data_IF_559218025842
#
_entry.id   IF_559218025842
#
_cell.length_a   1.000
_cell.length_b   1.000
_cell.length_c   1.000
_cell.angle_alpha   90.00
_cell.angle_beta   90.00
_cell.angle_gamma   90.00
#
_symmetry.space_group_name_H-M   'P 1'
#
loop_
_entity.id
_entity.type
_entity.pdbx_description
1 polymer ?
#
# COMPACT_ATOMS: atom_id res chain seq x y z
N UNK A 1 15.09 1.11 9.77
CA UNK A 1 14.35 0.22 10.59
C UNK A 1 13.53 0.26 11.19
N UNK A 2 12.83 1.06 11.79
CA UNK A 2 11.41 1.60 12.75
C UNK A 2 10.43 1.68 11.31
N UNK A 3 11.20 2.55 10.51
CA UNK A 3 10.13 2.71 9.15
C UNK A 3 9.83 1.42 8.33
N UNK A 4 10.13 0.78 8.76
CA UNK A 4 10.62 -0.42 7.14
C UNK A 4 9.49 -1.10 8.36
N UNK A 5 9.47 -1.52 9.35
CA UNK A 5 9.17 -2.25 10.15
C UNK A 5 7.53 -2.02 10.26
N UNK A 6 7.14 -0.52 10.42
CA UNK A 6 5.77 -0.04 9.90
C UNK A 6 5.09 -0.39 8.89
N UNK A 7 6.30 -0.33 8.05
CA UNK A 7 5.41 -0.41 6.61
C UNK A 7 5.23 -1.95 6.14
N UNK A 8 5.96 -2.48 6.70
CA UNK A 8 5.76 -3.78 6.30
C UNK A 8 4.42 -4.62 6.96
N UNK A 9 4.20 -4.53 8.08
CA UNK A 9 3.24 -4.17 9.12
C UNK A 9 1.90 -3.74 8.15
N UNK A 10 1.92 -2.49 7.77
CA UNK A 10 0.61 -1.69 6.92
C UNK A 10 0.58 -2.69 5.85
N UNK A 11 1.36 -3.18 4.67
CA UNK A 11 1.30 -3.78 3.82
C UNK A 11 0.36 -5.06 4.11
N UNK A 12 0.95 -5.62 5.02
CA UNK A 12 0.51 -7.19 5.79
C UNK A 12 -0.99 -7.07 6.29
N UNK A 13 -1.51 -5.91 6.82
CA UNK A 13 -2.73 -5.59 7.28
C UNK A 13 -3.58 -5.42 5.87
N UNK A 14 -3.18 -4.88 5.10
CA UNK A 14 -3.90 -4.39 3.86
C UNK A 14 -4.12 -6.02 2.93
N UNK A 15 -3.05 -6.81 3.14
CA UNK A 15 -2.88 -7.91 2.54
C UNK A 15 -4.21 -8.79 3.08
N UNK A 16 -4.26 -9.33 4.35
CA UNK A 16 -5.12 -9.70 4.92
C UNK A 16 -6.57 -9.31 4.25
N UNK A 17 -6.59 -7.92 4.08
CA UNK A 17 -8.17 -8.16 3.51
C UNK A 17 -8.26 -7.82 2.39
N UNK A 18 -7.47 -7.16 1.49
CA UNK A 18 -7.46 -7.31 -0.29
C UNK A 18 -6.89 -8.20 -0.56
N UNK A 19 -6.01 -8.95 -0.32
CA UNK A 19 -4.44 -9.87 -0.96
C UNK A 19 -3.93 -8.60 -1.61
N UNK A 20 -2.67 -8.98 -2.42
CA UNK A 20 -1.58 -8.23 -3.21
C UNK A 20 -2.54 -8.16 -4.26
N UNK A 21 -2.65 -6.69 -4.75
CA UNK A 21 -2.96 -6.42 -5.52
C UNK A 21 -2.49 -5.15 -6.13
N UNK A 22 -1.55 -5.28 -5.98
CA UNK A 22 -0.59 -3.72 -6.56
C UNK A 22 1.02 -4.28 -7.02
N UNK A 23 1.69 -4.36 -7.89
CA UNK A 23 2.82 -4.33 -8.00
C UNK A 23 3.94 -4.17 -7.17
N UNK A 24 5.27 -5.07 -6.26
CA UNK A 24 6.04 -4.43 -5.08
C UNK A 24 6.74 -3.44 -5.82
N UNK A 25 7.42 -3.16 -7.05
CA UNK A 25 8.22 -1.84 -7.82
C UNK A 25 7.62 -0.98 -7.56
N UNK A 26 6.48 -0.53 -7.26
CA UNK A 26 5.77 0.90 -6.32
C UNK A 26 6.53 1.10 -5.11
N UNK A 27 6.85 0.13 -4.46
CA UNK A 27 7.73 0.30 -3.15
C UNK A 27 8.97 1.00 -3.13
N UNK A 28 9.68 0.60 -4.35
CA UNK A 28 11.39 0.63 -4.78
C UNK A 28 11.18 2.51 -5.34
N UNK A 29 10.06 2.97 -5.54
CA UNK A 29 9.94 4.68 -5.84
C UNK A 29 9.65 5.24 -5.10
N UNK A 30 10.11 6.14 -4.76
CA UNK A 30 9.81 7.03 -3.99
C UNK A 30 8.61 7.94 -3.55
N UNK A 31 8.20 8.59 -4.69
CA UNK A 31 6.90 8.99 -5.10
C UNK A 31 5.33 8.33 -4.90
N UNK A 32 5.99 6.58 -5.76
CA UNK A 32 5.02 6.15 -5.52
C UNK A 32 4.60 4.81 -4.35
N UNK A 33 5.69 5.01 -3.70
CA UNK A 33 6.03 5.03 -1.99
C UNK A 33 4.89 5.04 -1.64
N UNK A 34 4.82 6.57 -1.56
CA UNK A 34 4.13 7.41 -0.67
C UNK A 34 2.52 7.64 -1.22
N UNK A 35 2.37 7.67 -2.69
CA UNK A 35 0.90 7.67 -2.92
C UNK A 35 0.30 6.58 -2.01
N UNK A 36 1.52 5.31 -2.81
CA UNK A 36 1.00 3.72 -1.99
C UNK A 36 0.63 3.54 -0.79
N UNK A 37 1.45 4.10 0.18
CA UNK A 37 0.87 3.99 1.73
C UNK A 37 -0.30 4.77 1.79
N UNK A 38 -0.35 6.00 1.31
CA UNK A 38 -1.51 6.93 1.45
C UNK A 38 -2.84 6.08 1.12
N UNK A 39 -2.87 5.32 0.07
CA UNK A 39 -4.00 4.51 -0.62
C UNK A 39 -4.32 3.56 0.13
N UNK A 40 -3.40 2.54 0.54
CA UNK A 40 -3.31 1.40 1.66
C UNK A 40 -4.21 1.97 3.11
N UNK A 41 -3.78 3.21 3.93
CA UNK A 41 -4.01 3.78 4.99
C UNK A 41 -5.88 3.98 4.78
N UNK A 42 -6.06 4.80 3.33
CA UNK A 42 -7.07 5.31 2.51
C UNK A 42 -8.34 3.99 2.47
N UNK A 43 -7.92 2.55 2.23
CA UNK A 43 -8.49 1.34 1.86
C UNK A 43 -8.69 0.77 3.37
N UNK A 44 -7.83 0.85 4.36
CA UNK A 44 -8.04 -0.14 5.60
C UNK A 44 -9.13 1.03 6.32
N UNK A 45 -8.81 2.46 6.26
CA UNK A 45 -10.16 2.96 6.61
C UNK A 45 -11.50 2.87 6.11
N UNK A 46 -11.64 1.88 4.78
CA UNK A 46 -12.97 1.74 4.32
C UNK A 46 -13.22 3.30 3.25
N UNK A 47 -12.08 4.20 3.32
CA UNK A 47 -12.51 5.21 2.02
C UNK A 47 -11.92 5.08 0.57
N UNK A 48 -11.57 3.74 0.43
CA UNK A 48 -11.30 2.95 -0.41
C UNK A 48 -10.95 2.24 -0.70
N UNK A 49 -11.17 1.72 -2.07
CA UNK A 49 -11.59 -0.10 -2.52
C UNK A 49 -10.23 -0.55 -2.44
N UNK A 50 -9.87 -1.90 -3.23
CA UNK A 50 -8.34 -2.00 -3.26
C UNK A 50 -7.68 -1.11 -3.97
N UNK A 51 -6.84 -1.34 -3.52
CA UNK A 51 -5.37 -0.40 -4.85
C UNK A 51 -4.75 -1.22 -5.42
N UNK A 52 -4.77 -0.87 -7.00
CA UNK A 52 -4.04 -1.63 -7.73
C UNK A 52 -3.06 -0.44 -8.35
N UNK A 53 -2.60 -1.19 -9.84
CA UNK A 53 -1.23 -0.78 -10.52
C UNK A 53 -1.99 0.76 -10.87
N UNK A 54 -3.33 0.69 -11.68
CA UNK A 54 -3.55 1.75 -12.01
C UNK A 54 -3.84 2.87 -10.83
N UNK A 55 -4.13 2.48 -9.49
CA UNK A 55 -3.83 3.94 -9.00
C UNK A 55 -2.97 4.55 -8.34
N UNK A 56 -1.65 4.11 -9.12
CA UNK A 56 -0.18 4.40 -9.04
C UNK A 56 0.15 4.57 -10.52
N UNK A 57 -0.32 4.68 -11.19
CA UNK A 57 -0.19 5.32 -13.03
C UNK A 57 -0.26 6.77 -12.85
#
# INVERSE_FOLDING_TARGET
MEDETVLVMLVQQYAKQYGITFSSKHLDDPDKKAKLISLIQASLSGKHGPVTDDDLN
#
